data_IF_028614093636
#
_entry.id   IF_028614093636
#
_cell.length_a   1.000
_cell.length_b   1.000
_cell.length_c   1.000
_cell.angle_alpha   90.00
_cell.angle_beta   90.00
_cell.angle_gamma   90.00
#
_symmetry.space_group_name_H-M   'P 1'
#
loop_
_entity.id
_entity.type
_entity.pdbx_description
1 polymer ?
#
# COMPACT_ATOMS: atom_id res chain seq x y z
N UNK A 1 16.23 -10.67 -0.64
CA UNK A 1 15.32 -10.25 -1.50
C UNK A 1 15.13 -9.13 -2.49
N UNK A 2 14.54 -9.74 -3.28
CA UNK A 2 14.27 -8.80 -4.37
C UNK A 2 13.19 -7.42 -4.05
N UNK A 3 13.21 -6.07 -3.54
CA UNK A 3 11.64 -5.33 -3.84
C UNK A 3 11.14 -5.78 -4.91
N UNK A 4 9.68 -5.81 -4.37
CA UNK A 4 8.64 -6.29 -5.36
C UNK A 4 7.73 -5.04 -5.49
N UNK A 5 7.28 -4.37 -6.70
CA UNK A 5 6.65 -3.24 -7.08
C UNK A 5 5.36 -3.71 -6.83
N UNK A 6 4.71 -4.04 -5.51
CA UNK A 6 3.00 -4.60 -5.64
C UNK A 6 1.87 -3.40 -5.27
N UNK A 7 2.52 -2.42 -4.81
CA UNK A 7 1.67 -0.87 -4.57
C UNK A 7 1.90 0.37 -5.49
N UNK A 8 0.59 0.90 -5.77
CA UNK A 8 0.90 2.14 -6.06
C UNK A 8 -0.08 3.13 -4.86
N UNK A 9 1.27 3.84 -4.44
CA UNK A 9 0.77 4.99 -3.61
C UNK A 9 0.77 6.38 -3.67
N UNK A 10 -1.15 6.82 -3.64
CA UNK A 10 -0.65 8.19 -4.05
C UNK A 10 -0.88 9.21 -2.65
N UNK A 11 -0.17 10.34 -2.36
CA UNK A 11 -0.58 10.84 -1.63
C UNK A 11 -1.51 12.22 -1.77
N UNK A 12 -2.39 12.23 -0.66
CA UNK A 12 -3.89 13.02 -1.09
C UNK A 12 -3.83 14.26 -1.57
N UNK A 13 -2.69 14.95 -1.05
CA UNK A 13 -2.03 16.20 -1.00
C UNK A 13 -2.07 16.73 -1.76
N UNK A 14 -1.27 15.83 -3.12
CA UNK A 14 -0.32 16.16 -4.31
C UNK A 14 -1.44 15.74 -5.31
N UNK A 15 -2.14 14.61 -5.19
CA UNK A 15 -3.29 14.26 -5.74
C UNK A 15 -4.11 15.59 -6.08
N UNK A 16 -4.32 16.35 -4.85
CA UNK A 16 -5.73 17.67 -4.70
C UNK A 16 -4.45 18.76 -5.46
N UNK A 17 -3.80 18.80 -5.26
CA UNK A 17 -2.63 20.07 -5.93
C UNK A 17 -2.39 19.86 -7.60
N UNK A 18 -2.35 18.76 -8.30
CA UNK A 18 -1.66 18.24 -9.57
C UNK A 18 -2.61 17.64 -9.97
N UNK A 19 -3.16 17.12 -10.07
CA UNK A 19 -4.66 16.63 -11.30
C UNK A 19 -5.46 17.90 -11.11
N UNK A 20 -6.31 17.89 -12.59
CA UNK A 20 -7.83 18.55 -12.57
C UNK A 20 -8.92 17.85 -11.96
N UNK A 21 -10.05 18.52 -11.91
CA UNK A 21 -11.38 17.33 -11.10
C UNK A 21 -11.86 16.56 -11.93
N UNK A 22 -11.47 16.56 -13.52
CA UNK A 22 -11.38 15.28 -14.57
C UNK A 22 -10.70 14.42 -13.73
N UNK A 23 -9.50 13.93 -13.79
CA UNK A 23 -8.56 13.15 -13.31
C UNK A 23 -9.06 12.87 -11.88
N UNK A 24 -8.80 13.73 -10.99
CA UNK A 24 -9.59 13.25 -9.68
C UNK A 24 -10.87 12.51 -9.86
N UNK A 25 -12.08 12.88 -10.52
CA UNK A 25 -12.69 12.00 -10.61
C UNK A 25 -12.81 10.29 -11.56
N UNK A 26 -11.77 10.59 -12.77
CA UNK A 26 -11.31 9.00 -13.34
C UNK A 26 -10.38 8.49 -11.97
N UNK A 27 -9.62 8.74 -11.16
CA UNK A 27 -9.17 8.09 -10.12
C UNK A 27 -9.67 7.77 -9.30
N UNK A 28 -11.15 8.47 -8.85
CA UNK A 28 -12.28 8.04 -7.94
C UNK A 28 -12.69 6.66 -8.23
N UNK A 29 -13.31 7.08 -9.80
CA UNK A 29 -13.61 5.69 -10.76
C UNK A 29 -13.22 4.26 -10.43
N UNK A 30 -11.29 4.78 -10.67
CA UNK A 30 -10.70 3.33 -10.97
C UNK A 30 -10.92 3.31 -9.38
N UNK A 31 -10.25 3.50 -8.55
CA UNK A 31 -10.48 3.07 -7.10
C UNK A 31 -11.82 2.31 -7.11
N UNK A 32 -12.75 2.72 -7.30
CA UNK A 32 -14.13 2.44 -6.92
C UNK A 32 -14.19 0.95 -7.64
N UNK A 33 -14.16 0.82 -8.70
CA UNK A 33 -13.29 -0.98 -9.12
C UNK A 33 -13.45 -1.50 -9.02
N UNK A 34 -11.70 -1.00 -7.70
CA UNK A 34 -11.00 -2.06 -7.55
C UNK A 34 -11.85 -2.40 -6.06
N UNK A 35 -12.33 -1.33 -5.17
CA UNK A 35 -13.42 -2.02 -4.40
C UNK A 35 -14.08 -2.68 -4.39
N UNK A 36 -15.09 -2.78 -5.75
CA UNK A 36 -15.99 -3.74 -6.13
C UNK A 36 -15.63 -5.20 -6.59
N UNK A 37 -14.38 -5.44 -6.93
CA UNK A 37 -13.62 -6.02 -7.73
C UNK A 37 -13.38 -6.80 -6.15
N UNK A 38 -12.81 -6.34 -4.93
CA UNK A 38 -12.58 -7.14 -3.69
C UNK A 38 -13.80 -7.65 -2.95
N UNK A 39 -14.64 -6.85 -3.07
CA UNK A 39 -15.86 -7.11 -2.76
C UNK A 39 -16.71 -8.59 -3.19
N UNK A 40 -16.69 -8.37 -4.25
CA UNK A 40 -17.66 -9.33 -5.67
C UNK A 40 -16.08 -10.65 -5.35
N UNK A 41 -15.00 -10.70 -4.52
CA UNK A 41 -14.36 -11.69 -4.45
C UNK A 41 -14.50 -12.49 -2.98
N UNK A 42 -14.95 -11.72 -2.13
CA UNK A 42 -15.06 -11.91 -0.53
C UNK A 42 -14.05 -11.14 0.46
N UNK A 43 -13.09 -10.17 -0.49
CA UNK A 43 -11.64 -9.84 0.39
C UNK A 43 -12.44 -8.28 0.81
N UNK A 44 -11.68 -8.10 1.93
CA UNK A 44 -11.99 -7.00 2.65
C UNK A 44 -11.78 -5.91 2.03
N UNK A 45 -11.92 -4.60 2.34
CA UNK A 45 -10.89 -3.52 1.88
C UNK A 45 -9.81 -3.61 2.99
N UNK A 46 -9.03 -3.04 1.72
CA UNK A 46 -7.24 -3.07 1.93
C UNK A 46 -6.62 -1.63 2.73
N UNK A 47 -6.54 -2.19 4.21
CA UNK A 47 -6.11 -1.15 4.92
C UNK A 47 -4.54 -1.32 5.18
N UNK A 48 -3.86 -0.36 5.12
CA UNK A 48 -2.30 -0.48 5.13
C UNK A 48 -2.05 0.82 5.99
N UNK A 49 -0.38 0.96 6.31
CA UNK A 49 0.10 2.09 6.96
C UNK A 49 0.89 1.86 6.17
N UNK A 50 1.31 3.31 5.60
CA UNK A 50 2.31 4.08 4.72
C UNK A 50 3.42 4.45 5.51
N UNK A 51 4.18 4.64 5.65
CA UNK A 51 5.56 5.20 6.01
C UNK A 51 6.32 5.79 5.07
N UNK A 52 6.51 7.42 5.39
CA UNK A 52 7.27 7.63 4.13
C UNK A 52 9.18 7.46 4.91
N UNK A 53 9.83 7.86 4.04
CA UNK A 53 10.88 7.48 4.19
C UNK A 53 11.47 8.39 5.08
N UNK A 54 11.36 9.68 4.90
CA UNK A 54 12.03 10.99 5.58
C UNK A 54 10.94 11.23 6.96
N UNK A 55 10.15 10.24 7.55
CA UNK A 55 9.41 9.71 8.77
C UNK A 55 10.45 9.18 9.75
N UNK A 56 10.53 9.95 11.09
CA UNK A 56 11.25 8.87 12.10
C UNK A 56 10.69 7.46 12.54
N UNK A 57 9.69 7.21 12.11
CA UNK A 57 8.61 5.82 11.85
C UNK A 57 9.49 5.07 10.64
N UNK A 58 10.43 5.26 10.13
CA UNK A 58 10.29 4.91 8.28
C UNK A 58 11.19 3.47 9.41
N UNK A 59 12.27 3.66 9.95
CA UNK A 59 13.40 2.58 10.22
C UNK A 59 13.05 1.72 10.87
N UNK A 60 12.58 2.20 11.90
CA UNK A 60 11.34 0.94 12.78
C UNK A 60 11.21 0.36 12.30
N UNK A 61 9.54 0.70 11.59
CA UNK A 61 8.62 -0.29 11.09
C UNK A 61 9.22 -0.74 9.96
N UNK A 62 10.40 -0.61 9.18
CA UNK A 62 10.98 -1.31 7.90
C UNK A 62 11.84 -2.89 8.83
N UNK A 63 12.34 -2.38 10.01
CA UNK A 63 13.30 -3.22 11.01
C UNK A 63 12.12 -4.53 11.35
N UNK A 64 10.88 -3.98 11.87
CA UNK A 64 10.08 -4.99 12.44
C UNK A 64 9.67 -5.60 11.42
N UNK A 65 9.20 -5.40 10.21
CA UNK A 65 8.71 -6.57 8.44
C UNK A 65 9.79 -6.87 8.47
N UNK A 66 11.23 -6.55 8.56
CA UNK A 66 12.24 -7.74 8.49
C UNK A 66 12.32 -8.80 9.20
N UNK A 67 12.35 -8.50 10.57
CA UNK A 67 12.11 -9.15 11.65
C UNK A 67 11.37 -10.38 11.71
N UNK A 68 10.00 -10.02 11.03
CA UNK A 68 9.23 -10.88 10.91
C UNK A 68 9.34 -11.88 10.15
N UNK A 69 9.75 -11.37 8.68
CA UNK A 69 9.55 -11.98 7.36
C UNK A 69 10.87 -13.00 7.93
N UNK A 70 12.16 -12.38 8.44
CA UNK A 70 13.32 -13.59 8.94
C UNK A 70 12.48 -14.91 9.29
N UNK A 71 11.71 -14.61 10.57
CA UNK A 71 11.15 -15.34 11.28
C UNK A 71 10.49 -16.11 10.85
N UNK A 72 9.62 -15.98 9.97
CA UNK A 72 8.24 -16.76 9.32
C UNK A 72 9.43 -17.69 7.76
N UNK A 73 10.89 -17.52 7.24
CA UNK A 73 11.04 -17.82 6.47
C UNK A 73 12.18 -18.94 7.42
N UNK A 74 12.36 -18.85 8.45
CA UNK A 74 13.45 -19.99 9.43
C UNK A 74 12.43 -21.02 9.64
N UNK A 75 11.07 -20.92 10.07
CA UNK A 75 10.14 -21.44 10.68
C UNK A 75 9.40 -22.63 9.38
N UNK A 76 9.61 -22.06 8.52
CA UNK A 76 9.49 -22.66 6.63
C UNK A 76 10.86 -23.89 5.98
N UNK A 77 11.37 -23.61 6.60
CA UNK A 77 12.95 -24.45 6.45
C UNK A 77 13.22 -25.74 7.35
N UNK A 78 12.65 -25.88 8.71
CA UNK A 78 12.14 -26.87 9.28
C UNK A 78 11.63 -27.79 9.07
#
# INVERSE_FOLDING_TARGET
MVREERYIVFKISDVVRCLSDDDKQRLADIRQKLCEYRQANGKPEQHCVVAESDWPEYEPIWQAIADRVAAEQAAQAD
#
